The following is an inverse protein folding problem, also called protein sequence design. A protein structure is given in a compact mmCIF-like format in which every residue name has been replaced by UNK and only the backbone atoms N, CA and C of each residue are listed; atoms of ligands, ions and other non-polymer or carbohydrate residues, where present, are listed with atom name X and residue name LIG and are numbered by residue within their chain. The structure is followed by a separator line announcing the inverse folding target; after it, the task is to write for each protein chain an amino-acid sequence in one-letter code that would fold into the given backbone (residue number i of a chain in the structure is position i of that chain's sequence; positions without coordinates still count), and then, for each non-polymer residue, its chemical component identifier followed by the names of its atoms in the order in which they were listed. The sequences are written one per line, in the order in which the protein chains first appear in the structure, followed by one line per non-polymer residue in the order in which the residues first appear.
data_IF_252423309273
#
_entry.id   IF_252423309273
#
_cell.length_a   1.000
_cell.length_b   1.000
_cell.length_c   1.000
_cell.angle_alpha   90.00
_cell.angle_beta   90.00
_cell.angle_gamma   90.00
#
_symmetry.space_group_name_H-M   'P 1'
#
loop_
_entity.id
_entity.type
_entity.pdbx_description
1 polymer ?
#
# COMPACT_ATOMS: atom_id res chain seq x y z
N UNK A 1 -5.52 7.76 -2.96
CA UNK A 1 -5.61 6.27 -4.63
C UNK A 1 -5.01 5.24 -3.71
N UNK A 2 -4.96 3.41 -3.93
CA UNK A 2 -4.22 2.34 -3.38
C UNK A 2 -3.24 2.36 -4.46
N UNK A 3 -2.38 1.10 -3.86
CA UNK A 3 -1.82 0.07 -5.14
C UNK A 3 -3.38 -0.65 -5.71
N UNK A 4 -3.05 -0.92 -7.06
CA UNK A 4 -4.03 -1.98 -7.65
C UNK A 4 -5.34 -1.39 -7.66
N UNK A 5 -6.43 -1.99 -8.01
CA UNK A 5 -7.38 -1.91 -8.19
C UNK A 5 -8.13 -1.49 -7.08
N UNK A 6 -8.59 0.48 -7.40
CA UNK A 6 -9.40 1.19 -6.56
C UNK A 6 -10.96 0.13 -6.08
N UNK A 7 -11.52 -0.46 -7.02
CA UNK A 7 -13.10 -1.48 -5.81
C UNK A 7 -12.47 -2.27 -5.08
N UNK A 8 -11.37 -3.00 -4.89
CA UNK A 8 -10.49 -3.47 -4.16
C UNK A 8 -10.04 -2.83 -2.75
N UNK A 9 -9.23 -1.67 -3.19
CA UNK A 9 -9.18 -0.85 -1.83
C UNK A 9 -10.73 -0.32 -0.83
N UNK A 10 -11.36 -0.21 -1.78
CA UNK A 10 -12.74 0.23 -1.01
C UNK A 10 -13.11 -0.85 -0.46
N UNK A 11 -13.18 -2.26 -0.91
CA UNK A 11 -13.88 -3.17 -0.11
C UNK A 11 -13.12 -3.90 0.84
N UNK A 12 -11.53 -3.23 1.11
CA UNK A 12 -10.47 -4.05 2.04
C UNK A 12 -11.22 -3.48 3.44
N UNK A 13 -11.66 -4.12 4.00
CA UNK A 13 -12.10 -4.32 5.76
C UNK A 13 -10.72 -4.73 6.60
N UNK A 14 -10.80 -4.84 8.16
CA UNK A 14 -9.99 -5.85 8.39
C UNK A 14 -10.55 -7.18 8.42
N UNK A 15 -11.80 -7.46 8.18
CA UNK A 15 -11.72 -8.65 7.69
C UNK A 15 -11.75 -9.36 6.10
N UNK A 16 -11.70 -7.97 5.28
CA UNK A 16 -11.69 -8.62 3.79
C UNK A 16 -10.23 -8.32 3.14
N UNK A 17 -9.16 -9.38 3.01
CA UNK A 17 -8.41 -9.27 2.15
C UNK A 17 -8.19 -8.47 1.21
N UNK A 18 -7.02 -7.48 0.96
CA UNK A 18 -6.73 -6.90 -0.60
C UNK A 18 -6.13 -8.30 -0.99
N UNK A 19 -6.71 -8.81 -2.14
CA UNK A 19 -5.84 -9.46 -3.72
C UNK A 19 -4.52 -8.99 -3.88
N UNK A 20 -4.97 -7.35 -4.10
CA UNK A 20 -3.42 -6.46 -5.11
C UNK A 20 -2.43 -6.94 -3.30
N UNK A 21 -3.11 -6.37 -2.48
CA UNK A 21 -1.92 -6.88 -1.40
C UNK A 21 -1.32 -7.98 -0.79
N UNK A 22 -2.02 -9.37 -1.18
CA UNK A 22 -1.72 -10.67 -1.28
C UNK A 22 -0.37 -10.79 -2.54
N UNK A 23 -1.10 -10.39 -3.74
CA UNK A 23 0.00 -10.50 -4.80
C UNK A 23 1.32 -9.60 -4.86
N UNK A 24 0.80 -8.45 -4.05
CA UNK A 24 2.31 -8.23 -3.82
C UNK A 24 3.00 -8.60 -2.66
N UNK A 25 2.93 -9.20 -2.09
CA UNK A 25 3.90 -9.59 -0.56
C UNK A 25 4.58 -11.27 -1.46
N UNK A 26 3.65 -11.99 -2.48
CA UNK A 26 3.44 -13.35 -3.00
C UNK A 26 4.81 -12.63 -4.33
N UNK A 27 4.49 -11.62 -4.83
CA UNK A 27 5.69 -11.35 -5.83
C UNK A 27 7.06 -10.84 -5.02
N UNK A 28 6.99 -10.28 -3.90
CA UNK A 28 8.36 -9.83 -2.70
C UNK A 28 8.87 -11.60 -2.79
N UNK A 29 8.28 -12.11 -2.19
CA UNK A 29 8.37 -13.51 -2.05
C UNK A 29 9.50 -14.20 -2.88
N UNK A 30 8.25 -14.50 -4.05
CA UNK A 30 8.96 -15.01 -5.38
C UNK A 30 10.39 -14.13 -5.60
N UNK A 31 10.34 -12.80 -5.95
CA UNK A 31 11.78 -12.22 -5.84
C UNK A 31 12.79 -12.53 -5.33
N UNK A 32 12.78 -12.40 -4.34
CA UNK A 32 13.30 -13.28 -2.99
C UNK A 32 14.41 -14.46 -3.63
N UNK A 33 13.21 -15.39 -3.75
CA UNK A 33 13.66 -16.69 -4.00
C UNK A 33 14.40 -16.93 -5.14
N UNK A 34 14.05 -16.39 -6.21
CA UNK A 34 14.16 -16.07 -7.53
C UNK A 34 15.68 -15.70 -8.07
N UNK A 35 15.69 -14.38 -7.30
CA UNK A 35 17.10 -13.78 -7.64
C UNK A 35 18.11 -14.36 -6.28
N UNK A 36 18.24 -15.29 -5.26
CA UNK A 36 18.80 -15.62 -4.48
C UNK A 36 19.03 -14.73 -3.27
N UNK A 37 18.18 -13.44 -3.17
CA UNK A 37 18.62 -13.12 -2.23
C UNK A 37 19.25 -13.37 -0.89
N UNK A 38 19.92 -12.87 0.05
CA UNK A 38 19.86 -13.59 1.27
C UNK A 38 20.49 -12.26 2.49
N UNK A 39 20.25 -12.59 3.55
CA UNK A 39 20.59 -11.77 4.82
C UNK A 39 19.81 -9.83 4.22
N UNK A 40 20.33 -9.27 4.10
CA UNK A 40 19.69 -7.53 4.26
C UNK A 40 18.76 -7.42 2.82
N UNK A 41 19.80 -8.56 1.56
CA UNK A 41 19.11 -8.18 0.70
C UNK A 41 18.02 -8.60 0.35
N UNK A 42 17.43 -9.56 0.88
CA UNK A 42 16.09 -10.76 1.41
C UNK A 42 15.25 -9.92 2.28
N UNK A 43 15.62 -8.79 2.60
CA UNK A 43 14.75 -8.14 3.70
C UNK A 43 13.70 -6.63 2.62
N UNK A 44 13.43 -7.22 1.64
CA UNK A 44 12.58 -6.49 0.89
C UNK A 44 10.63 -6.01 1.36
N UNK A 45 10.89 -4.35 1.39
CA UNK A 45 9.80 -4.18 2.38
C UNK A 45 8.76 -3.82 1.31
N UNK A 46 7.42 -3.86 2.33
CA UNK A 46 6.16 -3.84 1.24
C UNK A 46 5.32 -2.35 1.64
N UNK A 47 6.01 -1.41 0.81
CA UNK A 47 4.73 0.02 0.82
C UNK A 47 3.98 -0.22 0.17
N UNK A 48 3.05 -0.71 0.89
CA UNK A 48 1.32 -0.44 0.84
C UNK A 48 0.33 -0.55 1.50
N UNK A 49 -1.13 0.18 0.93
CA UNK A 49 -1.94 0.49 2.01
C UNK A 49 -1.69 2.35 2.05
N UNK A 50 -3.29 3.15 2.19
CA UNK A 50 -3.33 4.02 1.71
C UNK A 50 -4.32 5.32 2.77
N UNK A 51 -4.58 6.36 2.73
CA UNK A 51 -6.06 6.18 3.43
C UNK A 51 -6.76 5.85 3.82
N UNK A 52 -7.73 4.91 2.94
CA UNK A 52 -8.98 3.90 3.14
C UNK A 52 -8.56 2.90 3.67
N UNK A 53 -7.18 1.84 3.61
CA UNK A 53 -7.04 0.85 3.34
C UNK A 53 -5.74 0.40 4.31
N UNK A 54 -4.99 1.70 4.80
CA UNK A 54 -3.59 1.74 5.15
C UNK A 54 -3.86 0.37 6.44
N UNK A 55 -5.50 0.26 7.34
CA UNK A 55 -5.22 -0.74 8.71
C UNK A 55 -5.26 -2.27 7.98
N UNK A 56 -5.75 -2.97 6.90
CA UNK A 56 -5.86 -4.31 6.10
C UNK A 56 -4.70 -3.77 5.57
N UNK A 57 -3.92 -2.86 5.09
CA UNK A 57 -2.63 -3.32 4.61
C UNK A 57 -1.32 -3.65 5.90
N UNK A 58 -1.44 -2.74 6.82
CA UNK A 58 -0.64 -3.26 7.91
C UNK A 58 -0.55 -5.03 8.67
N UNK A 59 -2.75 -4.96 8.78
CA UNK A 59 -2.48 -6.85 8.76
C UNK A 59 -2.51 -7.96 7.58
N UNK A 60 -1.99 -7.31 6.24
CA UNK A 60 -1.19 -8.15 5.37
C UNK A 60 0.47 -7.46 5.45
N UNK A 61 0.70 -7.23 6.19
CA UNK A 61 1.88 -6.93 6.49
C UNK A 61 3.07 -6.06 5.63
N UNK A 62 2.36 -4.74 5.74
CA UNK A 62 2.84 -3.41 5.09
C UNK A 62 4.04 -3.59 5.89
N UNK A 63 5.50 -2.48 5.62
CA UNK A 63 6.62 -1.85 6.25
C UNK A 63 5.94 -0.55 6.42
N UNK A 64 5.48 0.24 5.57
CA UNK A 64 5.44 1.65 4.74
C UNK A 64 4.18 1.77 4.35
N UNK A 65 3.06 2.57 5.00
CA UNK A 65 1.73 3.37 4.72
C UNK A 65 1.64 4.86 4.14
N UNK A 66 0.81 5.07 3.42
CA UNK A 66 1.04 6.64 2.64
C UNK A 66 0.13 7.30 3.08
N UNK A 67 -0.42 7.63 3.92
CA UNK A 67 -1.84 8.05 4.85
C UNK A 67 -1.53 9.86 3.95
N UNK A 68 -2.35 10.24 3.51
CA UNK A 68 -2.42 11.86 2.69
C UNK A 68 -4.05 12.35 3.88
N UNK A 69 -5.29 12.16 2.86
CA UNK A 69 -6.02 12.38 3.28
C UNK A 69 -6.92 12.80 4.72
N UNK A 70 -6.43 11.64 5.16
CA UNK A 70 -7.07 11.33 6.86
C UNK A 70 -5.95 12.14 7.59
N UNK A 71 -4.58 12.46 7.00
CA UNK A 71 -4.08 13.52 8.05
C UNK A 71 -4.37 14.77 7.51
N UNK A 72 -4.17 15.14 6.35
CA UNK A 72 -4.12 16.64 5.84
C UNK A 72 -5.91 17.16 5.36
N UNK A 73 -6.73 16.25 5.59
CA UNK A 73 -7.74 16.94 4.87
C UNK A 73 -8.07 16.20 3.28
N UNK A 74 -9.69 16.75 2.56
CA UNK A 74 -9.36 16.85 1.15
C UNK A 74 -8.62 17.51 0.54
N UNK A 75 -7.84 17.20 -0.43
CA UNK A 75 -7.28 17.66 -1.23
C UNK A 75 -7.93 19.13 -2.08
N UNK A 76 -7.41 20.26 -1.99
CA UNK A 76 -8.20 21.31 -2.48
C UNK A 76 -8.20 21.25 -4.22
N UNK A 77 -9.42 21.62 -4.88
CA UNK A 77 -9.31 21.79 -6.35
C UNK A 77 -8.12 22.16 -7.01
N UNK A 78 -7.58 21.86 -7.72
CA UNK A 78 -6.46 22.14 -8.83
C UNK A 78 -6.45 23.53 -9.14
N UNK A 79 -7.89 23.92 -9.65
CA UNK A 79 -8.12 25.43 -9.95
C UNK A 79 -7.46 26.67 -8.87
N UNK A 80 -7.72 26.07 -7.61
CA UNK A 80 -7.32 26.76 -6.31
C UNK A 80 -5.44 27.03 -5.87
N UNK A 81 -4.75 26.05 -6.65
CA UNK A 81 -3.49 25.83 -6.24
C UNK A 81 -3.18 27.35 -6.68
N UNK A 82 -2.55 28.04 -5.60
CA UNK A 82 -1.45 29.09 -5.97
C UNK A 82 -0.09 28.74 -5.08
N UNK A 83 0.71 29.18 -6.67
CA UNK A 83 2.66 28.93 -6.49
C UNK A 83 2.60 30.04 -5.52
N UNK A 84 3.24 29.88 -4.27
CA UNK A 84 3.49 30.82 -3.66
C UNK A 84 5.05 30.78 -3.81
#
# INVERSE_FOLDING_TARGET
MTIGAIARSKATTPETENEDFVCLRETRDRIVRELGLQGADAELELSMGMSEDFEGAIKLGSDEVRVGTTIFGERPPKSEAKVV
#
